data_IF_018781233109
#
_entry.id   IF_018781233109
#
_cell.length_a   1.000
_cell.length_b   1.000
_cell.length_c   1.000
_cell.angle_alpha   90.00
_cell.angle_beta   90.00
_cell.angle_gamma   90.00
#
_symmetry.space_group_name_H-M   'P 1'
#
loop_
_entity.id
_entity.type
_entity.pdbx_description
1 polymer ?
#
# COMPACT_ATOMS: atom_id res chain seq x y z
N UNK A 1 8.62 -15.61 -1.63
CA UNK A 1 8.43 -16.29 -0.13
C UNK A 1 7.80 -15.25 0.78
N UNK A 2 6.67 -15.43 1.79
CA UNK A 2 5.90 -14.86 2.31
C UNK A 2 6.92 -14.86 4.04
N UNK A 3 7.21 -13.73 4.32
CA UNK A 3 7.88 -14.28 6.16
C UNK A 3 6.93 -12.93 6.78
N UNK A 4 7.18 -13.36 8.54
CA UNK A 4 6.83 -12.38 9.38
C UNK A 4 7.46 -12.14 9.58
N UNK A 5 7.71 -10.86 10.80
CA UNK A 5 8.85 -10.04 11.11
C UNK A 5 8.29 -9.29 12.28
N UNK A 6 8.82 -9.07 13.75
CA UNK A 6 8.47 -8.51 14.71
C UNK A 6 9.16 -7.42 14.82
N UNK A 7 8.77 -6.08 14.95
CA UNK A 7 9.51 -5.00 15.13
C UNK A 7 8.83 -4.68 16.46
N UNK A 8 9.72 -3.24 17.18
CA UNK A 8 8.80 -2.35 18.08
C UNK A 8 7.97 -1.81 18.08
N UNK A 9 7.42 -2.04 16.67
CA UNK A 9 6.24 -1.19 16.51
C UNK A 9 4.99 -2.04 16.22
N UNK A 10 5.19 -3.65 16.06
CA UNK A 10 4.31 -4.65 15.70
C UNK A 10 5.09 -5.96 14.99
N UNK A 11 3.81 -6.48 14.23
CA UNK A 11 4.23 -7.94 14.17
C UNK A 11 3.47 -7.14 12.18
N UNK A 12 4.15 -7.89 11.73
CA UNK A 12 4.06 -7.24 9.97
C UNK A 12 4.98 -8.96 9.38
N UNK A 13 3.49 -8.96 8.01
CA UNK A 13 4.20 -9.77 7.02
C UNK A 13 4.55 -9.15 6.11
N UNK A 14 5.31 -9.43 5.20
CA UNK A 14 6.16 -9.25 4.13
C UNK A 14 6.27 -10.39 3.00
N UNK A 15 6.63 -10.03 1.64
CA UNK A 15 6.61 -10.84 0.62
C UNK A 15 8.04 -10.61 0.13
N UNK A 16 9.11 -11.54 -0.27
CA UNK A 16 10.44 -11.24 -0.97
C UNK A 16 10.73 -11.98 -1.73
N UNK A 17 11.78 -11.25 -2.36
CA UNK A 17 11.96 -12.56 -4.10
C UNK A 17 13.57 -11.37 -4.15
N UNK A 18 13.75 -12.14 -5.26
CA UNK A 18 15.52 -11.86 -5.14
C UNK A 18 16.68 -12.78 -4.22
N UNK A 19 17.41 -12.26 -4.53
CA UNK A 19 18.93 -12.43 -3.73
C UNK A 19 18.82 -11.32 -2.20
N UNK A 20 19.40 -11.57 -1.25
CA UNK A 20 19.68 -10.66 -0.18
C UNK A 20 20.59 -9.80 -0.25
N UNK A 21 21.32 -9.90 -0.89
CA UNK A 21 22.70 -9.34 -1.64
C UNK A 21 22.96 -8.19 -2.66
N UNK A 22 21.54 -7.86 -3.15
CA UNK A 22 20.95 -6.95 -4.34
C UNK A 22 20.69 -5.96 -3.44
N UNK A 23 20.53 -4.76 -4.41
CA UNK A 23 19.96 -3.88 -4.08
C UNK A 23 18.71 -3.74 -3.37
N UNK A 24 18.31 -3.24 -2.45
CA UNK A 24 17.36 -3.51 -1.59
C UNK A 24 15.91 -2.52 -2.65
N UNK A 25 14.69 -3.04 -2.43
CA UNK A 25 13.66 -2.08 -3.12
C UNK A 25 12.61 -2.04 -2.26
N UNK A 26 12.17 -1.40 -1.38
CA UNK A 26 10.40 -1.42 -0.53
C UNK A 26 9.45 -1.12 -1.51
N UNK A 27 8.30 -2.00 -1.81
CA UNK A 27 7.36 -1.57 -2.68
C UNK A 27 5.94 -1.85 -2.18
N UNK A 28 5.48 -0.58 -1.96
CA UNK A 28 3.83 -0.78 -0.62
C UNK A 28 3.06 -0.24 -1.38
N UNK A 29 1.95 -1.52 -0.97
CA UNK A 29 0.69 -1.65 -2.05
C UNK A 29 0.14 -0.50 -1.94
N UNK A 30 -1.58 -0.39 -2.37
CA UNK A 30 -2.23 0.43 -1.93
C UNK A 30 -3.73 -0.02 -1.15
N UNK A 31 -5.13 0.00 -1.52
CA UNK A 31 -6.10 -0.24 -0.80
C UNK A 31 -6.67 -0.28 -1.85
N UNK A 32 -7.81 -1.88 -2.32
CA UNK A 32 -8.15 -2.57 -1.03
C UNK A 32 -7.22 -4.30 -1.26
N UNK A 33 -5.67 -3.79 -2.05
CA UNK A 33 -4.75 -4.90 -1.65
C UNK A 33 -3.89 -5.04 -0.76
N UNK A 34 -2.87 -5.83 -1.18
CA UNK A 34 -1.92 -6.58 -0.19
C UNK A 34 -0.59 -6.52 -0.78
N UNK A 35 0.38 -6.96 -0.21
CA UNK A 35 1.59 -7.33 -0.65
C UNK A 35 1.54 -7.81 -2.21
N UNK A 36 0.87 -9.04 -1.85
CA UNK A 36 0.34 -9.91 -2.83
C UNK A 36 0.60 -9.26 -4.65
N UNK A 37 -0.06 -7.85 -4.40
CA UNK A 37 -0.30 -7.11 -5.84
C UNK A 37 1.20 -6.64 -6.71
N UNK A 38 2.05 -6.72 -6.08
CA UNK A 38 3.55 -6.58 -6.30
C UNK A 38 4.04 -8.03 -6.98
N UNK A 39 3.34 -9.39 -7.03
CA UNK A 39 4.30 -10.36 -7.20
C UNK A 39 4.40 -10.73 -9.07
N UNK A 40 3.73 -10.32 -9.70
CA UNK A 40 4.46 -10.25 -10.75
C UNK A 40 5.60 -9.41 -10.89
N UNK A 41 5.39 -8.26 -11.13
CA UNK A 41 6.47 -7.38 -11.09
C UNK A 41 7.71 -7.35 -10.54
N UNK A 42 7.97 -8.18 -9.24
CA UNK A 42 8.62 -8.27 -7.71
C UNK A 42 9.48 -9.94 -8.64
N UNK A 43 8.96 -10.94 -9.60
CA UNK A 43 9.28 -11.79 -10.27
C UNK A 43 10.77 -11.01 -11.18
N UNK A 44 10.32 -10.01 -11.88
CA UNK A 44 10.66 -9.55 -12.42
C UNK A 44 11.99 -8.44 -12.64
N UNK A 45 11.89 -7.84 -11.18
CA UNK A 45 12.60 -6.97 -11.06
C UNK A 45 14.64 -7.84 -10.24
N UNK A 46 14.92 -8.14 -11.75
CA UNK A 46 16.37 -8.96 -11.19
C UNK A 46 17.19 -7.97 -10.56
N UNK A 47 18.35 -8.30 -10.32
CA UNK A 47 19.27 -7.25 -9.67
C UNK A 47 18.87 -6.77 -8.09
N UNK A 48 17.58 -6.73 -8.15
CA UNK A 48 17.37 -6.12 -6.61
C UNK A 48 16.33 -7.26 -5.70
N UNK A 49 16.56 -6.52 -4.32
CA UNK A 49 16.37 -7.67 -3.61
C UNK A 49 14.84 -6.82 -2.94
N UNK A 50 14.00 -7.27 -3.44
CA UNK A 50 12.77 -6.66 -3.24
C UNK A 50 11.82 -6.84 -2.12
N UNK A 51 11.54 -6.40 -1.27
CA UNK A 51 10.42 -6.43 -0.36
C UNK A 51 9.19 -5.93 -0.68
N UNK A 52 8.33 -6.83 -0.12
CA UNK A 52 6.91 -6.08 -0.29
C UNK A 52 6.02 -6.49 0.61
N UNK A 53 5.86 -5.47 1.84
CA UNK A 53 5.25 -5.34 2.91
C UNK A 53 3.70 -5.52 3.01
N UNK A 54 2.83 -6.03 3.58
CA UNK A 54 1.35 -5.44 3.92
C UNK A 54 1.75 -4.51 5.11
N UNK A 55 0.48 -3.42 4.11
CA UNK A 55 0.96 -2.55 5.55
C UNK A 55 -0.34 -2.60 7.10
N UNK A 56 -0.24 -2.17 8.07
CA UNK A 56 -0.60 -2.20 9.15
C UNK A 56 -2.05 -2.37 9.16
N UNK A 57 -2.73 -3.05 9.36
CA UNK A 57 -4.25 -2.87 8.95
C UNK A 57 -4.85 -4.26 7.90
N UNK A 58 -3.53 -4.33 7.14
CA UNK A 58 -3.87 -4.98 6.23
C UNK A 58 -3.17 -6.07 5.63
N UNK A 59 -3.38 -7.46 4.95
CA UNK A 59 -2.75 -8.62 4.96
C UNK A 59 -2.98 -9.53 5.91
N UNK A 60 -1.78 -10.22 6.66
CA UNK A 60 -1.84 -10.64 8.29
C UNK A 60 -0.41 -9.64 8.65
N UNK A 61 -0.49 -8.47 8.56
CA UNK A 61 0.33 -7.30 9.40
C UNK A 61 -0.88 -7.14 10.61
N UNK A 62 -0.28 -6.28 11.70
CA UNK A 62 -0.48 -5.76 12.89
C UNK A 62 -1.79 -5.04 12.61
N UNK A 63 -2.63 -5.53 13.81
CA UNK A 63 -3.92 -4.69 13.86
C UNK A 63 -3.92 -4.13 14.83
N UNK A 64 -4.82 -2.49 14.88
CA UNK A 64 -4.94 -2.08 16.22
C UNK A 64 -6.15 -1.61 16.05
N UNK A 65 -6.78 -0.92 17.04
CA UNK A 65 -7.99 -0.14 17.45
C UNK A 65 -7.98 1.51 17.37
N UNK A 66 -6.41 1.44 17.64
CA UNK A 66 -6.20 2.91 17.40
C UNK A 66 -5.84 3.66 15.86
N UNK A 67 -7.06 4.51 16.35
CA UNK A 67 -6.93 4.90 14.30
C UNK A 67 -5.65 5.99 14.05
N UNK A 68 -5.15 6.73 14.79
CA UNK A 68 -3.85 7.58 14.66
C UNK A 68 -2.88 6.50 13.78
N UNK A 69 -2.75 5.47 14.64
CA UNK A 69 -1.55 4.32 13.85
C UNK A 69 -1.73 4.23 12.46
N UNK A 70 -3.05 4.73 11.64
CA UNK A 70 -3.08 4.44 10.30
C UNK A 70 -2.80 5.88 9.61
N UNK A 71 -2.33 6.93 9.96
CA UNK A 71 -1.59 7.73 9.73
C UNK A 71 -0.88 7.58 8.73
N UNK A 72 -0.63 8.18 7.43
CA UNK A 72 0.66 7.73 6.38
C UNK A 72 1.77 8.28 6.96
N UNK A 73 2.35 8.97 8.01
CA UNK A 73 3.80 9.11 8.66
C UNK A 73 3.66 7.61 9.45
N UNK A 74 2.91 7.41 10.32
CA UNK A 74 2.79 6.17 11.08
C UNK A 74 3.19 5.07 10.53
N UNK A 75 1.87 4.50 9.22
CA UNK A 75 2.72 3.58 8.47
C UNK A 75 3.92 3.44 7.96
N UNK A 76 4.30 4.77 7.50
CA UNK A 76 5.94 4.66 6.96
C UNK A 76 6.72 4.55 8.16
N UNK A 77 6.79 4.73 9.47
CA UNK A 77 7.61 4.44 10.51
C UNK A 77 7.46 2.84 10.78
N UNK A 78 6.41 2.55 10.44
CA UNK A 78 6.10 0.59 10.85
C UNK A 78 7.09 -0.03 8.79
N UNK A 79 7.54 0.66 8.69
CA UNK A 79 7.81 0.33 7.23
C UNK A 79 9.58 0.23 7.73
N UNK A 80 9.80 1.81 8.03
CA UNK A 80 11.35 1.82 8.57
C UNK A 80 11.59 0.88 9.63
N UNK A 81 10.73 0.61 10.72
CA UNK A 81 10.90 -0.37 11.52
C UNK A 81 11.19 -1.99 11.03
N UNK A 82 10.57 -2.63 9.84
CA UNK A 82 10.62 -3.59 9.17
C UNK A 82 12.15 -3.55 8.34
N UNK A 83 12.91 -2.40 7.86
CA UNK A 83 13.74 -2.34 7.10
C UNK A 83 14.75 -2.20 8.12
N UNK A 84 14.90 -1.50 9.64
CA UNK A 84 15.90 -1.96 10.56
C UNK A 84 15.78 -3.30 11.01
N UNK A 85 14.66 -4.02 11.06
CA UNK A 85 14.65 -4.99 11.44
C UNK A 85 15.52 -5.85 10.46
N UNK A 86 15.23 -5.78 9.14
CA UNK A 86 16.17 -6.54 8.39
C UNK A 86 17.55 -6.44 8.01
N UNK A 87 18.04 -5.20 8.76
CA UNK A 87 19.34 -4.74 9.16
C UNK A 87 19.28 -3.80 7.42
N UNK A 88 18.38 -3.31 7.41
CA UNK A 88 18.32 -2.26 5.89
C UNK A 88 18.39 -0.85 6.26
N UNK A 89 19.74 -0.28 5.68
CA UNK A 89 20.02 1.07 6.44
C UNK A 89 19.25 2.05 4.90
N UNK A 90 19.72 1.99 3.65
CA UNK A 90 18.88 2.44 2.69
C UNK A 90 18.23 1.49 1.69
N UNK A 91 17.44 2.18 1.11
CA UNK A 91 16.95 1.74 0.06
C UNK A 91 16.48 2.24 -1.48
N UNK A 92 16.08 1.62 -2.31
CA UNK A 92 14.57 2.12 -3.32
C UNK A 92 13.36 2.14 -2.67
N UNK A 93 12.75 2.68 -2.79
CA UNK A 93 10.89 2.84 -2.58
C UNK A 93 10.10 3.54 -3.69
N UNK A 94 9.18 2.36 -3.52
CA UNK A 94 8.33 2.02 -4.51
C UNK A 94 7.02 2.22 -3.75
N UNK A 95 6.11 2.93 -4.71
CA UNK A 95 4.45 2.78 -3.71
C UNK A 95 3.25 2.83 -4.79
N UNK A 96 2.16 2.01 -4.53
CA UNK A 96 1.02 2.77 -5.22
C UNK A 96 -0.24 2.71 -4.21
N UNK A 97 -1.14 3.59 -5.48
CA UNK A 97 -2.36 4.45 -4.30
C UNK A 97 -1.68 4.94 -2.69
N UNK A 98 -2.57 4.43 -2.01
CA UNK A 98 -2.12 4.93 -0.78
C UNK A 98 -0.90 4.42 -0.18
N UNK A 99 0.10 3.36 -0.78
CA UNK A 99 1.49 3.06 -0.49
C UNK A 99 2.15 4.01 -1.27
N UNK A 100 1.76 4.97 -2.33
CA UNK A 100 2.69 6.06 -2.74
C UNK A 100 2.51 7.11 -2.19
N UNK A 101 1.23 7.13 -0.97
CA UNK A 101 0.93 8.35 0.02
C UNK A 101 1.61 8.23 1.20
N UNK A 102 2.32 6.75 1.55
CA UNK A 102 2.69 6.68 2.47
C UNK A 102 4.48 6.60 2.09
N UNK A 103 4.61 6.11 0.81
CA UNK A 103 6.30 6.47 0.18
C UNK A 103 6.60 8.02 0.44
N UNK A 104 5.95 8.94 -0.12
CA UNK A 104 6.25 10.38 0.12
C UNK A 104 6.17 10.64 1.26
N UNK A 105 5.34 10.18 2.78
CA UNK A 105 5.67 11.00 3.38
C UNK A 105 6.97 10.16 4.45
N UNK A 106 7.17 8.58 3.96
CA UNK A 106 8.26 8.26 4.16
C UNK A 106 9.58 9.00 3.89
N UNK A 107 9.98 9.57 2.76
CA UNK A 107 10.62 10.31 1.91
C UNK A 107 10.94 11.61 2.31
N UNK A 108 9.86 12.28 3.26
CA UNK A 108 9.80 13.60 4.15
C UNK A 108 10.18 13.37 5.64
N UNK A 109 10.50 11.75 5.66
CA UNK A 109 10.52 12.04 7.35
C UNK A 109 12.23 11.16 7.54
N UNK A 110 12.28 10.49 6.63
CA UNK A 110 14.25 10.10 6.83
C UNK A 110 14.30 9.71 4.74
N UNK A 111 14.23 11.14 4.61
CA UNK A 111 15.14 11.13 3.49
C UNK A 111 16.69 10.63 2.99
N UNK A 112 17.55 10.25 3.96
CA UNK A 112 18.30 10.32 3.79
C UNK A 112 18.77 8.39 3.36
N UNK A 113 17.40 8.03 4.13
CA UNK A 113 16.97 6.26 3.77
C UNK A 113 16.78 6.28 2.53
N UNK A 114 16.20 7.28 1.54
CA UNK A 114 15.57 6.61 0.17
C UNK A 114 16.57 7.28 -0.61
N UNK A 115 16.92 5.59 -1.33
CA UNK A 115 17.84 6.35 -2.68
C UNK A 115 17.00 6.88 -3.76
N UNK A 116 15.64 6.00 -4.07
CA UNK A 116 15.38 6.85 -5.36
C UNK A 116 13.76 6.60 -4.78
N UNK A 117 12.77 7.12 -5.06
CA UNK A 117 11.37 7.06 -4.86
C UNK A 117 10.75 7.17 -6.39
N UNK A 118 9.59 6.30 -6.30
CA UNK A 118 8.29 5.46 -7.47
C UNK A 118 7.27 5.96 -6.61
N UNK A 119 6.79 6.59 -7.02
CA UNK A 119 4.93 7.10 -7.12
C UNK A 119 3.83 6.73 -8.26
N UNK A 120 3.02 5.69 -7.97
CA UNK A 120 2.43 5.35 -9.20
C UNK A 120 0.88 5.23 -8.48
N UNK A 121 0.30 5.94 -9.59
CA UNK A 121 -1.41 6.50 -9.39
C UNK A 121 -1.29 7.19 -7.81
N UNK A 122 -1.31 8.16 -7.46
CA UNK A 122 -1.13 9.05 -6.55
C UNK A 122 -0.81 10.70 -6.86
N UNK A 123 -1.23 11.10 -6.19
CA UNK A 123 -0.70 12.77 -6.30
C UNK A 123 0.39 13.35 -5.41
N UNK A 124 0.78 14.25 -6.11
CA UNK A 124 2.31 14.45 -4.77
C UNK A 124 1.57 15.21 -3.64
N UNK A 125 1.49 14.73 -2.91
CA UNK A 125 1.15 15.34 -1.50
C UNK A 125 1.95 16.94 -1.30
N UNK A 126 1.61 18.15 -0.98
CA UNK A 126 1.93 19.21 -0.94
C UNK A 126 1.94 20.45 -2.68
N UNK A 127 1.44 19.33 -3.53
CA UNK A 127 1.44 19.94 -4.58
C UNK A 127 -0.06 20.88 -4.66
N UNK A 128 0.02 22.22 -4.05
CA UNK A 128 -1.11 22.94 -4.35
C UNK A 128 -1.87 23.19 -5.73
N UNK A 129 -0.83 23.99 -6.45
CA UNK A 129 -1.18 23.93 -7.42
C UNK A 129 -1.63 22.96 -8.83
N UNK A 130 -1.04 21.68 -8.43
CA UNK A 130 -1.50 20.42 -9.42
C UNK A 130 -2.56 19.95 -8.93
N UNK A 131 -2.69 20.32 -7.62
CA UNK A 131 -4.27 19.56 -7.13
C UNK A 131 -5.33 20.50 -7.56
N UNK A 132 -5.15 22.03 -7.41
CA UNK A 132 -6.21 22.74 -8.47
C UNK A 132 -6.18 22.53 -9.70
N UNK A 133 -5.42 22.40 -10.17
CA UNK A 133 -5.37 22.01 -11.76
C UNK A 133 -6.26 20.45 -11.99
N UNK A 134 -5.77 19.64 -11.39
CA UNK A 134 -6.30 18.35 -11.32
C UNK A 134 -7.79 17.99 -11.10
N UNK A 135 -8.37 18.82 -9.94
CA UNK A 135 -9.48 19.39 -9.33
C UNK A 135 -10.57 20.31 -10.85
N UNK A 136 -9.87 20.89 -11.52
CA UNK A 136 -10.49 21.37 -12.83
C UNK A 136 -10.69 20.56 -13.55
N UNK A 137 -10.17 19.41 -13.94
CA UNK A 137 -9.79 18.71 -14.83
C UNK A 137 -10.92 17.42 -14.54
N UNK A 138 -11.34 17.61 -13.00
CA UNK A 138 -12.05 15.84 -12.43
C UNK A 138 -13.24 16.44 -13.70
N UNK A 139 -13.58 15.36 -14.50
CA UNK A 139 -15.02 14.91 -15.16
C UNK A 139 -15.70 14.42 -13.99
N UNK A 140 -16.86 14.81 -13.91
CA UNK A 140 -18.18 14.25 -13.57
C UNK A 140 -18.13 12.49 -13.50
N UNK A 141 -17.48 12.38 -14.31
CA UNK A 141 -16.99 10.67 -14.53
C UNK A 141 -16.15 9.77 -13.17
N UNK A 142 -14.92 10.90 -12.72
CA UNK A 142 -14.20 10.53 -12.01
C UNK A 142 -14.80 10.60 -10.62
N UNK A 143 -15.75 11.26 -10.22
CA UNK A 143 -16.62 11.50 -8.97
C UNK A 143 -17.54 10.35 -8.84
N UNK A 144 -17.86 9.90 -10.12
CA UNK A 144 -18.70 8.01 -10.30
C UNK A 144 -17.90 7.37 -9.65
N UNK A 145 -16.54 7.15 -9.90
CA UNK A 145 -15.51 6.10 -9.81
C UNK A 145 -14.79 6.27 -8.41
N UNK A 146 -14.81 8.01 -7.64
CA UNK A 146 -14.21 7.91 -6.28
C UNK A 146 -15.48 8.03 -4.97
N UNK A 147 -16.52 7.69 -5.31
CA UNK A 147 -17.45 7.43 -4.21
C UNK A 147 -17.73 6.81 -3.35
N UNK A 148 -17.01 5.98 -3.12
CA UNK A 148 -16.75 5.13 -2.08
C UNK A 148 -15.44 5.09 -1.28
N UNK A 149 -14.39 6.17 -1.60
CA UNK A 149 -13.93 7.07 -0.53
C UNK A 149 -14.61 8.29 0.39
N UNK A 150 -15.66 8.23 -0.30
CA UNK A 150 -16.50 9.06 0.80
C UNK A 150 -17.68 8.25 1.79
N UNK A 151 -18.00 6.93 1.21
CA UNK A 151 -18.64 5.86 1.96
C UNK A 151 -17.71 5.69 3.19
N UNK A 152 -16.60 5.40 2.55
CA UNK A 152 -15.64 4.55 3.79
C UNK A 152 -14.57 5.79 4.66
N UNK A 153 -15.28 6.54 4.53
CA UNK A 153 -15.04 8.10 5.36
C UNK A 153 -16.47 8.15 6.81
N UNK A 154 -17.52 7.88 6.35
CA UNK A 154 -18.49 7.67 7.57
C UNK A 154 -18.54 6.44 8.59
N UNK A 155 -18.24 7.50 10.05
CA UNK A 155 -17.75 6.47 10.52
C UNK A 155 -18.74 5.39 11.09
N UNK A 156 -17.90 4.17 11.49
CA UNK A 156 -19.01 2.91 11.32
C UNK A 156 -20.36 2.44 11.14
N UNK A 157 -20.63 2.70 9.95
CA UNK A 157 -21.59 3.04 8.83
C UNK A 157 -20.71 1.55 7.94
N UNK A 158 -19.99 2.16 6.76
CA UNK A 158 -18.95 1.04 6.06
C UNK A 158 -18.67 -0.35 7.23
N UNK A 159 -18.35 -0.47 8.19
CA UNK A 159 -17.58 -1.43 8.78
C UNK A 159 -19.38 -2.27 9.24
N UNK A 160 -20.49 -1.65 9.43
CA UNK A 160 -21.31 -2.34 9.51
C UNK A 160 -22.06 -2.78 8.57
N UNK A 161 -21.90 -2.13 7.06
CA UNK A 161 -22.84 -2.91 6.01
C UNK A 161 -21.86 -4.01 5.32
N UNK A 162 -20.54 -3.85 5.46
CA UNK A 162 -19.78 -4.24 4.61
C UNK A 162 -19.42 -6.07 5.52
N UNK A 163 -19.52 -5.78 6.56
CA UNK A 163 -19.22 -7.48 7.39
C UNK A 163 -20.19 -8.48 6.94
N UNK A 164 -19.22 -9.48 6.42
CA UNK A 164 -19.53 -10.58 5.85
C UNK A 164 -19.60 -10.60 4.10
N UNK A 165 -19.83 -9.41 4.21
CA UNK A 165 -19.74 -9.19 2.29
C UNK A 165 -18.43 -8.50 1.58
N UNK A 166 -17.84 -8.85 2.25
CA UNK A 166 -16.19 -8.48 1.87
C UNK A 166 -15.52 -9.08 0.63
N UNK A 167 -16.29 -9.95 0.09
CA UNK A 167 -16.33 -10.51 -1.51
C UNK A 167 -16.75 -10.04 -2.51
N UNK A 168 -18.04 -9.32 -1.92
CA UNK A 168 -19.01 -8.43 -3.08
C UNK A 168 -18.44 -7.46 -3.05
N UNK A 169 -17.85 -6.49 -1.96
CA UNK A 169 -17.27 -5.10 -1.79
C UNK A 169 -15.84 -4.88 -2.87
N UNK A 170 -15.15 -5.82 -2.54
CA UNK A 170 -14.06 -6.26 -3.60
C UNK A 170 -13.91 -6.36 -4.86
N UNK A 171 -15.03 -7.88 -5.33
CA UNK A 171 -15.19 -7.98 -6.49
C UNK A 171 -15.75 -6.26 -7.28
N UNK A 172 -17.09 -6.48 -6.99
CA UNK A 172 -17.41 -4.94 -7.18
C UNK A 172 -16.17 -3.81 -7.43
N UNK A 173 -15.57 -3.80 -6.74
CA UNK A 173 -14.68 -2.34 -6.86
C UNK A 173 -13.73 -3.16 -8.31
N UNK A 174 -12.88 -4.07 -7.74
CA UNK A 174 -12.30 -4.44 -9.17
C UNK A 174 -12.98 -4.99 -10.26
N UNK A 175 -14.19 -4.67 -10.46
CA UNK A 175 -14.87 -4.75 -11.47
C UNK A 175 -14.55 -3.60 -12.66
N UNK A 176 -14.39 -3.87 -13.97
CA UNK A 176 -14.49 -2.69 -15.08
C UNK A 176 -12.66 -2.31 -15.06
N UNK A 177 -11.93 -3.06 -14.36
CA UNK A 177 -10.39 -2.78 -14.48
C UNK A 177 -10.06 -3.56 -15.89
N UNK A 178 -9.47 -2.77 -16.95
CA UNK A 178 -9.06 -3.11 -18.29
C UNK A 178 -9.04 -4.42 -18.44
N UNK A 179 -7.52 -4.92 -17.81
CA UNK A 179 -7.34 -5.59 -17.81
C UNK A 179 -7.23 -6.44 -16.19
N UNK A 180 -8.42 -8.15 -16.66
CA UNK A 180 -8.95 -8.48 -15.08
C UNK A 180 -7.52 -8.59 -14.03
N UNK A 181 -8.00 -8.51 -13.29
CA UNK A 181 -7.28 -9.29 -11.72
C UNK A 181 -7.58 -10.67 -11.48
N UNK A 182 -6.65 -11.54 -11.70
CA UNK A 182 -6.58 -12.97 -11.86
C UNK A 182 -7.24 -12.85 -10.58
N UNK A 183 -7.92 -14.70 -10.55
CA UNK A 183 -9.13 -14.99 -9.52
C UNK A 183 -8.07 -15.18 -7.85
N UNK A 184 -6.99 -15.87 -8.67
CA UNK A 184 -5.97 -15.90 -7.36
C UNK A 184 -5.14 -14.73 -6.72
N UNK A 185 -5.26 -13.48 -7.26
CA UNK A 185 -4.69 -12.39 -6.47
C UNK A 185 -6.45 -11.70 -6.07
N UNK A 186 -7.28 -11.96 -6.46
CA UNK A 186 -8.79 -11.25 -5.90
C UNK A 186 -9.20 -11.75 -4.75
N UNK A 187 -8.85 -13.43 -4.63
CA UNK A 187 -9.12 -13.97 -3.65
C UNK A 187 -7.86 -13.92 -2.27
N UNK A 188 -6.67 -13.48 -2.79
CA UNK A 188 -5.92 -13.47 -1.62
C UNK A 188 -6.31 -11.68 -1.44
N UNK A 189 -6.76 -10.59 -1.74
CA UNK A 189 -7.28 -9.60 -1.55
C UNK A 189 -8.37 -9.54 -0.75
N UNK A 190 -9.61 -10.31 -0.89
CA UNK A 190 -10.88 -10.64 -0.52
C UNK A 190 -10.27 -11.28 1.01
N UNK A 191 -9.31 -12.21 1.50
CA UNK A 191 -8.75 -12.72 2.71
C UNK A 191 -7.62 -11.83 2.65
N UNK A 192 -7.57 -10.67 2.49
CA UNK A 192 -6.74 -9.92 3.53
C UNK A 192 -7.30 -8.87 4.21
N UNK A 193 -8.75 -8.65 3.27
CA UNK A 193 -9.71 -7.59 3.65
C UNK A 193 -10.56 -7.75 5.15
#
# INVERSE_FOLDING_TARGET
MQQKIKTTRGSFTYRTYGKKVNRPIFLIHGWPQSSYCWHEIAQDLTGFYVICPDLRGMGDSERTLEISAYNKDQLGLDIFAIASALKIETFCLGGHDWGSAVAQEMALLQPKRIRKLILINMMIINNKDGKKKAVKELSKEMFRFSWYQFFQNIPKFPEQLLKGKEDVWIRFLCKGIINPIPEKALLEYIRCY
#
